data_IF_285905169130
#
_entry.id   IF_285905169130
#
_cell.length_a   1.000
_cell.length_b   1.000
_cell.length_c   1.000
_cell.angle_alpha   90.00
_cell.angle_beta   90.00
_cell.angle_gamma   90.00
#
_symmetry.space_group_name_H-M   'P 1'
#
loop_
_entity.id
_entity.type
_entity.pdbx_description
1 polymer ?
#
# COMPACT_ATOMS: atom_id res chain seq x y z
N UNK A 1 -16.06 -8.38 -58.14
CA UNK A 1 -15.45 -9.55 -57.74
C UNK A 1 -14.47 -9.10 -56.58
N UNK A 2 -15.19 -9.92 -55.41
CA UNK A 2 -14.53 -9.75 -54.34
C UNK A 2 -12.96 -10.09 -54.33
N UNK A 3 -12.52 -9.42 -53.48
CA UNK A 3 -11.35 -9.90 -52.70
C UNK A 3 -11.30 -8.62 -51.73
N UNK A 4 -11.26 -9.48 -50.47
CA UNK A 4 -11.46 -8.92 -49.07
C UNK A 4 -9.65 -8.75 -48.29
N UNK A 5 -8.90 -8.14 -48.60
CA UNK A 5 -8.02 -8.51 -47.48
C UNK A 5 -7.91 -7.41 -46.24
N UNK A 6 -8.19 -7.88 -45.16
CA UNK A 6 -8.43 -7.60 -43.23
C UNK A 6 -6.78 -7.38 -42.76
N UNK A 7 -6.22 -6.30 -42.48
CA UNK A 7 -4.93 -5.79 -42.45
C UNK A 7 -4.99 -5.88 -40.53
N UNK A 8 -5.40 -7.04 -40.17
CA UNK A 8 -5.49 -7.22 -38.49
C UNK A 8 -4.52 -7.24 -37.68
N UNK A 9 -5.00 -5.45 -36.87
CA UNK A 9 -3.90 -4.84 -35.98
C UNK A 9 -3.18 -5.74 -35.04
N UNK A 10 -2.04 -5.39 -35.13
CA UNK A 10 -1.83 -5.80 -33.98
C UNK A 10 -1.63 -5.16 -33.08
N UNK A 11 -2.27 -5.29 -31.97
CA UNK A 11 -2.49 -4.86 -30.35
C UNK A 11 -1.42 -5.66 -30.13
N UNK A 12 -0.28 -4.68 -29.34
CA UNK A 12 0.84 -5.49 -29.05
C UNK A 12 -0.14 -5.15 -27.49
N UNK A 13 -0.27 -6.05 -26.67
CA UNK A 13 -0.89 -5.77 -25.55
C UNK A 13 0.25 -5.93 -24.42
N UNK A 14 0.86 -4.62 -24.10
CA UNK A 14 1.86 -4.56 -23.12
C UNK A 14 1.43 -5.35 -21.98
N UNK A 15 1.45 -6.03 -21.43
CA UNK A 15 1.47 -6.63 -19.87
C UNK A 15 1.88 -5.72 -18.70
N UNK A 16 1.08 -4.45 -18.54
CA UNK A 16 1.40 -3.98 -17.07
C UNK A 16 1.42 -4.76 -16.22
N UNK A 17 2.34 -4.71 -15.67
CA UNK A 17 2.42 -5.42 -14.42
C UNK A 17 1.64 -5.34 -13.00
N UNK A 18 0.69 -5.92 -12.73
CA UNK A 18 -0.54 -5.76 -11.90
C UNK A 18 -0.37 -5.02 -10.83
N UNK A 19 0.86 -5.19 -10.43
CA UNK A 19 1.23 -4.01 -8.85
C UNK A 19 1.34 -2.93 -8.88
N UNK A 20 1.66 -2.36 -9.97
CA UNK A 20 1.40 -0.83 -10.39
C UNK A 20 0.12 -0.01 -9.69
N UNK A 21 -1.10 -0.65 -9.83
CA UNK A 21 -2.49 -0.01 -9.42
C UNK A 21 -2.41 -0.80 -8.37
N UNK A 22 -2.10 -1.81 -7.52
CA UNK A 22 -1.83 -1.25 -6.04
C UNK A 22 -1.03 -0.74 -5.46
N UNK A 23 0.14 -0.34 -5.76
CA UNK A 23 0.86 0.75 -5.07
C UNK A 23 -0.10 1.87 -5.09
N UNK A 24 -0.32 2.38 -6.26
CA UNK A 24 -1.39 3.83 -6.65
C UNK A 24 -2.59 3.52 -5.49
N UNK A 25 -2.53 2.54 -5.40
CA UNK A 25 -4.15 2.22 -4.64
C UNK A 25 -3.86 2.77 -3.01
N UNK A 26 -2.97 2.32 -3.07
CA UNK A 26 -2.63 2.13 -1.22
C UNK A 26 -2.01 3.61 -0.85
N UNK A 27 -1.65 4.18 -1.97
CA UNK A 27 -1.09 5.84 -1.40
C UNK A 27 -2.59 6.21 -1.56
N UNK A 28 -3.05 6.16 -2.50
CA UNK A 28 -4.46 6.80 -2.76
C UNK A 28 -5.45 6.62 -1.33
N UNK A 29 -5.17 5.87 -0.62
CA UNK A 29 -6.07 4.83 0.74
C UNK A 29 -5.27 6.04 1.91
N UNK A 30 -3.80 6.13 1.73
CA UNK A 30 -3.28 7.02 2.33
C UNK A 30 -3.50 8.06 2.66
N UNK A 31 -3.76 8.72 1.30
CA UNK A 31 -3.82 10.35 0.96
C UNK A 31 -5.60 10.92 1.74
N UNK A 32 -6.23 9.80 1.40
CA UNK A 32 -7.75 10.03 2.06
C UNK A 32 -7.55 9.91 3.36
N UNK A 33 -6.47 9.48 4.10
CA UNK A 33 -6.99 8.75 5.48
C UNK A 33 -7.63 7.56 5.80
N UNK A 34 -7.99 6.89 4.91
CA UNK A 34 -8.88 5.27 4.86
C UNK A 34 -8.05 4.05 4.78
N UNK A 35 -8.17 4.08 6.36
CA UNK A 35 -8.01 3.10 7.47
C UNK A 35 -8.47 2.05 6.51
N UNK A 36 -9.52 1.62 6.21
CA UNK A 36 -10.25 0.70 5.80
C UNK A 36 -9.65 -0.16 4.47
N UNK A 37 -9.67 0.81 3.59
CA UNK A 37 -9.10 0.91 2.20
C UNK A 37 -7.59 0.69 2.71
N UNK A 38 -6.57 0.87 3.36
CA UNK A 38 -5.06 0.77 3.80
C UNK A 38 -5.06 -0.37 3.86
N UNK A 39 -5.43 -0.91 5.10
CA UNK A 39 -5.66 -1.94 5.87
C UNK A 39 -6.15 -3.31 4.87
N UNK A 40 -6.69 -3.50 3.90
CA UNK A 40 -6.99 -4.51 3.11
C UNK A 40 -5.87 -5.13 2.59
N UNK A 41 -4.96 -4.13 2.28
CA UNK A 41 -3.46 -4.46 1.33
C UNK A 41 -2.51 -5.47 2.66
N UNK A 42 -3.24 -5.63 4.10
CA UNK A 42 -1.93 -6.13 4.87
C UNK A 42 -2.07 -7.45 4.20
N UNK A 43 -1.10 -8.31 4.95
CA UNK A 43 -0.54 -9.58 4.83
C UNK A 43 -1.70 -10.07 5.79
N UNK A 44 -1.39 -11.70 5.99
CA UNK A 44 -1.68 -12.34 7.64
C UNK A 44 -0.72 -11.91 8.74
N UNK A 45 0.09 -11.58 8.23
CA UNK A 45 1.09 -11.25 9.40
C UNK A 45 1.88 -10.35 8.76
N UNK A 46 1.88 -9.14 10.14
CA UNK A 46 2.64 -7.71 9.87
C UNK A 46 3.84 -7.31 10.77
N UNK A 47 4.72 -7.33 10.55
CA UNK A 47 5.70 -6.53 11.39
C UNK A 47 5.25 -5.06 11.91
N UNK A 48 4.82 -4.67 12.83
CA UNK A 48 4.45 -3.30 13.52
C UNK A 48 4.73 -2.85 14.34
N UNK A 49 5.40 -1.18 14.05
CA UNK A 49 5.68 -0.14 15.19
C UNK A 49 4.92 0.70 14.93
N UNK A 50 4.41 1.19 16.25
CA UNK A 50 3.87 2.54 16.37
C UNK A 50 4.54 3.41 17.10
N UNK A 51 4.28 4.89 17.36
CA UNK A 51 5.12 6.05 17.70
C UNK A 51 4.91 5.35 19.41
N UNK A 52 5.91 5.58 20.17
CA UNK A 52 6.35 5.24 21.53
C UNK A 52 6.22 3.57 21.95
N UNK A 53 6.60 3.39 21.08
CA UNK A 53 5.57 1.37 21.25
C UNK A 53 6.63 0.50 20.71
N UNK A 54 6.60 -0.58 21.21
CA UNK A 54 7.65 -1.78 21.38
C UNK A 54 7.45 -2.09 19.95
N UNK A 55 8.35 -2.73 18.69
CA UNK A 55 7.86 -3.38 17.59
C UNK A 55 7.09 -4.95 17.68
N UNK A 56 6.06 -5.02 17.81
CA UNK A 56 5.70 -6.39 17.40
C UNK A 56 5.83 -7.18 16.17
N UNK A 57 6.40 -8.14 16.32
CA UNK A 57 6.59 -8.67 14.92
C UNK A 57 5.58 -10.00 14.64
N UNK A 58 5.36 -10.53 13.59
CA UNK A 58 4.16 -11.37 12.88
C UNK A 58 2.73 -11.14 13.66
N UNK A 59 2.07 -10.04 14.05
CA UNK A 59 1.32 -9.72 14.80
C UNK A 59 -0.28 -10.35 13.23
N UNK A 60 -1.55 -10.82 13.54
CA UNK A 60 -2.17 -11.22 12.54
C UNK A 60 -2.35 -10.06 12.00
N UNK A 61 -3.36 -10.53 10.68
CA UNK A 61 -4.32 -9.52 9.92
C UNK A 61 -5.45 -8.62 10.83
N UNK A 62 -5.89 -9.50 11.75
CA UNK A 62 -6.96 -8.93 12.05
C UNK A 62 -6.62 -7.77 12.97
N UNK A 63 -5.98 -8.12 13.91
CA UNK A 63 -5.19 -7.23 15.30
C UNK A 63 -4.33 -6.39 14.59
N UNK A 64 -3.70 -6.57 13.63
CA UNK A 64 -3.08 -5.23 12.77
C UNK A 64 -4.05 -4.67 12.10
N UNK A 65 -4.74 -4.74 11.55
CA UNK A 65 -5.98 -3.73 11.45
C UNK A 65 -6.76 -3.16 12.02
N UNK A 66 -7.16 -3.76 13.02
CA UNK A 66 -7.50 -3.06 14.20
C UNK A 66 -7.14 -1.88 14.86
N UNK A 67 -5.38 -2.41 14.97
CA UNK A 67 -4.45 -1.07 15.50
C UNK A 67 -4.47 -0.38 14.62
N UNK A 68 -4.13 -0.57 13.41
CA UNK A 68 -3.81 0.40 12.47
C UNK A 68 -5.09 1.37 12.34
N UNK A 69 -6.28 0.68 12.40
CA UNK A 69 -8.11 1.80 12.39
C UNK A 69 -7.62 2.41 13.85
N UNK A 70 -7.75 2.04 14.79
CA UNK A 70 -7.15 2.62 15.84
C UNK A 70 -6.30 4.06 16.08
N UNK A 71 -4.91 3.94 15.04
CA UNK A 71 -4.50 4.97 15.13
C UNK A 71 -4.42 5.79 14.49
N UNK A 72 -5.10 5.53 12.93
CA UNK A 72 -5.82 6.53 12.29
C UNK A 72 -7.24 7.66 13.20
N UNK A 73 -7.88 6.77 13.55
CA UNK A 73 -8.69 7.42 14.36
C UNK A 73 -7.94 8.72 15.40
N UNK A 74 -7.76 7.85 16.47
CA UNK A 74 -7.00 8.11 17.56
C UNK A 74 -6.33 10.06 17.22
N UNK A 75 -5.55 9.58 15.63
CA UNK A 75 -4.70 10.81 15.31
C UNK A 75 -5.72 11.90 14.50
N UNK A 76 -6.77 11.12 14.09
CA UNK A 76 -7.60 11.82 13.04
C UNK A 76 -6.60 12.19 11.43
N UNK A 77 -5.93 11.31 11.18
CA UNK A 77 -5.00 10.80 9.78
C UNK A 77 -6.39 11.11 8.86
N UNK A 78 -5.61 12.05 7.91
CA UNK A 78 -6.48 12.66 6.69
C UNK A 78 -5.85 13.08 5.61
N UNK A 79 -4.75 12.58 5.81
CA UNK A 79 -3.25 13.15 4.66
C UNK A 79 -2.03 12.41 4.57
N UNK A 80 -1.81 12.61 3.60
CA UNK A 80 -0.41 11.75 3.30
C UNK A 80 0.69 12.08 2.13
N UNK A 81 1.85 12.56 2.61
CA UNK A 81 2.67 13.17 1.10
C UNK A 81 3.86 12.02 1.55
N UNK A 82 4.00 11.64 0.52
CA UNK A 82 4.81 10.56 -0.40
C UNK A 82 5.91 11.27 -0.23
N UNK A 83 7.25 10.75 -0.04
CA UNK A 83 8.71 11.50 0.44
C UNK A 83 9.33 10.30 -0.90
N UNK A 84 8.86 8.73 -0.94
CA UNK A 84 9.73 7.56 -1.52
C UNK A 84 8.81 6.53 -1.87
N UNK A 85 9.42 5.83 -3.04
CA UNK A 85 8.35 4.93 -3.65
C UNK A 85 9.47 3.92 -4.44
N UNK A 86 9.81 2.96 -3.63
CA UNK A 86 11.22 1.93 -4.35
C UNK A 86 10.73 0.51 -4.41
N UNK A 87 10.69 0.08 -5.41
CA UNK A 87 10.66 -0.99 -6.18
C UNK A 87 12.22 -2.03 -6.37
N UNK A 88 12.05 -3.28 -5.87
CA UNK A 88 13.28 -4.00 -5.86
C UNK A 88 13.02 -5.11 -5.79
N UNK A 89 12.99 -6.91 -6.76
CA UNK A 89 13.02 -7.92 -6.23
C UNK A 89 11.61 -8.53 -5.91
N UNK A 90 10.54 -7.50 -6.47
CA UNK A 90 9.09 -8.16 -5.99
C UNK A 90 9.33 -7.41 -4.30
N UNK A 91 10.26 -6.56 -4.44
CA UNK A 91 9.72 -6.01 -2.79
C UNK A 91 9.53 -4.46 -3.00
N UNK A 92 8.21 -3.65 -2.52
CA UNK A 92 7.64 -2.06 -2.62
C UNK A 92 8.49 -1.87 -0.77
N UNK A 93 8.75 -0.58 -1.00
CA UNK A 93 9.35 0.41 -0.15
C UNK A 93 8.65 1.81 -0.59
N UNK A 94 7.83 1.74 0.71
CA UNK A 94 7.09 3.15 0.30
C UNK A 94 7.55 4.10 2.11
N UNK A 95 7.67 5.11 1.55
CA UNK A 95 8.04 6.26 2.66
C UNK A 95 7.11 7.41 2.77
N UNK A 96 6.62 7.62 3.76
CA UNK A 96 6.10 9.25 3.29
C UNK A 96 5.54 9.92 4.80
N UNK A 97 4.66 11.12 4.87
CA UNK A 97 4.38 11.61 6.15
C UNK A 97 3.06 11.46 5.90
N UNK A 98 2.26 10.65 7.14
CA UNK A 98 0.59 10.75 7.77
C UNK A 98 0.43 12.27 7.93
N UNK A 99 -0.78 13.18 7.64
CA UNK A 99 -0.97 13.94 7.86
C UNK A 99 -2.29 13.75 9.10
N UNK A 100 -2.41 14.34 10.35
CA UNK A 100 -3.21 14.00 11.42
C UNK A 100 -3.66 15.52 12.36
N UNK A 101 -4.61 15.57 13.12
CA UNK A 101 -4.88 16.71 13.99
C UNK A 101 -3.59 17.48 14.50
N UNK A 102 -2.68 18.02 14.04
CA UNK A 102 -1.66 19.35 14.55
C UNK A 102 -0.59 18.30 14.57
N UNK A 103 -0.70 16.93 14.52
CA UNK A 103 0.51 16.71 14.16
C UNK A 103 0.54 15.66 13.07
N UNK A 104 2.14 15.59 12.93
CA UNK A 104 2.65 14.36 11.59
C UNK A 104 3.04 13.78 11.97
N UNK A 105 3.04 11.77 10.88
CA UNK A 105 3.79 10.90 11.59
C UNK A 105 4.52 10.70 10.49
N UNK A 106 5.72 10.01 10.28
CA UNK A 106 6.52 9.24 9.33
C UNK A 106 5.73 7.98 9.49
N UNK A 107 5.98 7.72 8.31
CA UNK A 107 5.13 6.48 7.65
C UNK A 107 6.37 5.61 6.66
N UNK A 108 6.72 4.48 7.15
CA UNK A 108 7.22 3.34 6.31
C UNK A 108 6.62 1.85 6.42
N UNK A 109 6.62 1.81 4.94
CA UNK A 109 5.34 0.39 4.80
C UNK A 109 6.40 -0.41 3.49
N UNK A 110 6.70 -1.46 4.19
CA UNK A 110 6.93 -2.40 3.68
C UNK A 110 5.75 -3.48 2.63
N UNK A 111 6.38 -3.81 1.67
CA UNK A 111 5.03 -4.62 0.85
C UNK A 111 5.97 -5.52 -0.26
N UNK A 112 5.49 -6.81 -0.56
CA UNK A 112 6.09 -8.08 -1.35
C UNK A 112 4.77 -8.30 -1.99
N UNK A 113 5.34 -8.71 -3.38
CA UNK A 113 4.66 -9.42 -4.12
C UNK A 113 4.05 -11.04 -3.84
N UNK A 114 3.15 -11.25 -4.17
CA UNK A 114 2.68 -12.55 -3.82
C UNK A 114 1.09 -12.86 -4.69
N UNK A 115 1.96 -13.46 -5.97
CA UNK A 115 0.78 -13.71 -7.40
C UNK A 115 0.83 -12.27 -7.96
N UNK A 116 -0.15 -12.29 -8.47
CA UNK A 116 -1.03 -11.13 -8.48
C UNK A 116 -1.31 -9.40 -7.90
N UNK A 117 -0.85 -9.62 -6.60
CA UNK A 117 -1.19 -8.97 -5.99
C UNK A 117 0.05 -8.13 -4.80
N UNK A 118 -0.07 -7.22 -4.32
CA UNK A 118 1.00 -6.40 -3.28
C UNK A 118 0.47 -6.64 -2.07
N UNK A 119 1.03 -7.19 -1.22
CA UNK A 119 0.81 -7.31 0.29
C UNK A 119 1.80 -6.30 1.14
N UNK A 120 0.78 -6.08 2.12
CA UNK A 120 1.57 -5.00 2.79
C UNK A 120 2.23 -5.99 4.51
N UNK A 121 3.66 -6.62 4.55
CA UNK A 121 3.97 -7.12 5.66
C UNK A 121 5.04 -6.10 6.79
N UNK A 122 4.90 -5.02 6.86
CA UNK A 122 5.52 -4.34 7.44
C UNK A 122 4.65 -2.69 7.70
N UNK A 123 4.20 -1.74 8.82
CA UNK A 123 3.79 -1.14 9.13
C UNK A 123 4.81 -0.09 10.15
N UNK A 124 5.69 0.59 10.20
CA UNK A 124 6.36 1.35 11.14
C UNK A 124 5.92 3.00 11.04
N UNK A 125 5.33 3.70 11.95
CA UNK A 125 4.81 4.77 12.16
C UNK A 125 5.80 5.37 13.20
N UNK A 126 6.07 6.71 13.22
CA UNK A 126 6.91 7.13 14.11
C UNK A 126 6.77 8.70 14.39
#
# INVERSE_FOLDING_TARGET
MKKIIFLMGLMAAVAVPAFAGDNDNIISALKQGNAAQFTAYLDNFIDLKLPGKEEIKNIGKTQASITVKGFFDDNSINGFDLSSQREMGGTSYLTGKLQGAGKTYNITVLMKAKGDKLSIITVRIN
#
